data_IF_132721593814
#
_entry.id   IF_132721593814
#
_cell.length_a   1.000
_cell.length_b   1.000
_cell.length_c   1.000
_cell.angle_alpha   90.00
_cell.angle_beta   90.00
_cell.angle_gamma   90.00
#
_symmetry.space_group_name_H-M   'P 1'
#
loop_
_entity.id
_entity.type
_entity.pdbx_description
1 polymer ?
#
# COMPACT_ATOMS: atom_id res chain seq x y z
N UNK A 1 -1.50 11.25 3.11
CA UNK A 1 0.31 10.97 2.96
C UNK A 1 0.35 9.41 1.87
N UNK A 2 0.27 8.27 2.76
CA UNK A 2 0.23 6.95 2.01
C UNK A 2 -0.25 6.83 0.74
N UNK A 3 -1.56 7.55 0.19
CA UNK A 3 -2.73 7.55 -0.95
C UNK A 3 -1.34 8.20 -1.96
N UNK A 4 -1.04 9.28 -1.76
CA UNK A 4 -0.65 10.14 -2.93
C UNK A 4 0.81 9.49 -2.78
N UNK A 5 1.77 9.15 -2.14
CA UNK A 5 2.82 8.21 -2.29
C UNK A 5 2.69 7.53 -3.29
N UNK A 6 1.63 5.93 -2.95
CA UNK A 6 1.24 4.94 -3.90
C UNK A 6 0.61 5.71 -5.15
N UNK A 7 -0.06 6.62 -5.42
CA UNK A 7 -0.75 6.61 -6.56
C UNK A 7 0.43 7.57 -7.18
N UNK A 8 1.73 8.10 -7.42
CA UNK A 8 2.74 8.04 -7.96
C UNK A 8 3.70 6.63 -8.09
N UNK A 9 3.22 5.37 -7.71
CA UNK A 9 3.74 4.26 -8.05
C UNK A 9 2.48 3.55 -8.61
N UNK A 10 1.19 3.58 -8.84
CA UNK A 10 0.43 2.71 -9.48
C UNK A 10 -0.01 3.24 -10.46
N UNK A 11 -0.37 2.74 -11.59
CA UNK A 11 -0.83 3.82 -13.24
C UNK A 11 -2.06 4.17 -13.23
N UNK A 12 -2.84 3.24 -12.14
CA UNK A 12 -4.11 3.69 -11.56
C UNK A 12 -4.44 4.41 -9.89
N UNK A 13 -4.67 5.31 -10.08
CA UNK A 13 -5.10 5.72 -8.42
C UNK A 13 -6.31 4.73 -7.73
N UNK A 14 -7.18 4.44 -8.61
CA UNK A 14 -8.30 3.41 -7.63
C UNK A 14 -7.72 2.60 -7.34
N UNK A 15 -6.71 1.56 -8.31
CA UNK A 15 -5.63 0.65 -7.72
C UNK A 15 -4.86 0.74 -6.46
N UNK A 16 -4.40 2.11 -6.30
CA UNK A 16 -3.45 2.61 -4.96
C UNK A 16 -4.78 2.49 -3.76
N UNK A 17 -5.85 3.24 -3.95
CA UNK A 17 -6.78 2.64 -2.99
C UNK A 17 -6.99 1.38 -2.40
N UNK A 18 -7.76 0.85 -3.23
CA UNK A 18 -7.94 -0.73 -3.71
C UNK A 18 -7.46 -1.07 -2.76
N UNK A 19 -6.11 -1.22 -2.79
CA UNK A 19 -4.83 -2.00 -2.70
C UNK A 19 -5.01 -1.87 -1.02
N UNK A 20 -4.57 -0.35 -0.67
CA UNK A 20 -4.58 0.06 0.71
C UNK A 20 -5.92 -0.28 1.46
N UNK A 21 -7.49 -0.35 0.83
CA UNK A 21 -8.11 -1.03 1.71
C UNK A 21 -7.44 -2.14 2.13
N UNK A 22 -7.99 -2.77 0.87
CA UNK A 22 -7.47 -4.69 1.43
C UNK A 22 -5.97 -5.13 2.07
N UNK A 23 -5.11 -4.41 2.10
CA UNK A 23 -3.64 -4.35 3.09
C UNK A 23 -3.57 -4.16 4.47
N UNK A 24 -4.33 -2.74 4.10
CA UNK A 24 -3.86 -1.83 5.52
C UNK A 24 -4.95 -1.76 6.56
N UNK A 25 -6.49 -1.76 5.76
CA UNK A 25 -7.23 -2.02 6.59
C UNK A 25 -7.98 -3.32 6.85
N UNK A 26 -7.91 -3.96 6.45
CA UNK A 26 -8.13 -5.71 6.46
C UNK A 26 -7.11 -5.97 7.94
N UNK A 27 -5.38 -5.28 7.71
CA UNK A 27 -4.62 -5.49 8.91
C UNK A 27 -5.10 -5.06 9.66
N UNK A 28 -5.58 -3.56 9.91
CA UNK A 28 -5.55 -2.88 11.34
C UNK A 28 -7.31 -3.48 12.05
N UNK A 29 -8.23 -3.97 10.79
CA UNK A 29 -9.27 -4.90 11.52
C UNK A 29 -9.06 -6.36 12.32
N UNK A 30 -7.92 -6.81 12.23
CA UNK A 30 -7.25 -8.11 12.59
C UNK A 30 -6.14 -7.73 13.78
N UNK A 31 -6.41 -6.42 14.09
CA UNK A 31 -5.78 -6.10 15.49
C UNK A 31 -4.10 -5.64 15.18
N UNK A 32 -3.74 -5.53 13.78
CA UNK A 32 -2.35 -4.93 13.59
C UNK A 32 -2.08 -3.39 13.60
N UNK A 33 -0.80 -2.95 14.10
CA UNK A 33 -1.15 -1.80 14.19
C UNK A 33 -0.69 -1.03 12.89
N UNK A 34 -1.82 0.17 13.03
CA UNK A 34 -1.73 0.75 11.51
C UNK A 34 -0.49 1.12 11.00
N UNK A 35 0.96 1.60 11.36
CA UNK A 35 2.21 1.73 11.10
C UNK A 35 2.51 0.85 10.82
N UNK A 36 2.34 -0.44 10.87
CA UNK A 36 3.63 -1.19 10.72
C UNK A 36 2.42 -2.50 9.86
N UNK A 37 1.01 -1.93 9.30
CA UNK A 37 0.35 -2.36 8.33
C UNK A 37 0.93 -1.66 7.42
N UNK A 38 0.95 -0.21 7.48
CA UNK A 38 1.27 0.67 6.32
C UNK A 38 3.18 0.17 5.53
N UNK A 39 3.38 -0.29 7.06
CA UNK A 39 5.35 -0.31 6.36
C UNK A 39 4.90 -1.76 5.50
N UNK A 40 3.84 -2.77 5.94
CA UNK A 40 4.43 -3.96 5.20
C UNK A 40 3.43 -3.82 3.92
N UNK A 41 2.41 -2.79 3.49
CA UNK A 41 1.67 -2.45 2.24
C UNK A 41 2.89 -2.06 1.29
N UNK A 42 3.88 -0.77 1.90
CA UNK A 42 4.93 0.11 1.14
C UNK A 42 5.66 -0.92 0.66
N UNK A 43 6.30 -1.71 1.25
CA UNK A 43 7.43 -2.90 1.20
C UNK A 43 6.76 -3.45 -0.09
N UNK A 44 5.39 -4.29 0.33
CA UNK A 44 5.02 -4.93 -0.72
C UNK A 44 5.37 -4.22 -1.99
N UNK A 45 4.55 -2.99 -2.28
CA UNK A 45 4.43 -2.24 -3.39
C UNK A 45 5.07 -1.70 -4.27
N UNK A 46 6.37 -1.62 -3.15
CA UNK A 46 7.77 -1.34 -3.76
C UNK A 46 8.28 -2.80 -4.66
N UNK A 47 8.22 -4.02 -4.02
CA UNK A 47 8.37 -5.02 -4.44
C UNK A 47 7.91 -5.66 -5.55
N UNK A 48 6.76 -5.12 -5.98
CA UNK A 48 5.74 -5.19 -7.24
C UNK A 48 6.02 -4.22 -8.69
N UNK A 49 6.95 -3.29 -8.12
CA UNK A 49 7.17 -2.19 -8.98
C UNK A 49 8.43 -2.97 -9.71
N UNK A 50 8.18 -3.24 -11.35
CA UNK A 50 9.16 -4.00 -11.65
C UNK A 50 10.73 -2.77 -12.26
N UNK A 51 12.08 -3.46 -12.12
CA UNK A 51 13.08 -2.55 -11.25
C UNK A 51 12.82 -1.33 -11.93
N UNK A 52 13.28 -0.14 -11.79
CA UNK A 52 13.81 0.84 -12.03
C UNK A 52 15.14 0.70 -12.13
N UNK A 53 15.60 0.00 -13.27
CA UNK A 53 17.17 0.08 -13.95
C UNK A 53 16.45 0.01 -15.12
#
# INVERSE_FOLDING_TARGET
>A
MCLAWAGNKFVHPNHAVNSYQKHVIDAVLRGVSEMEAIQAWMDGALAQLPELN
#
